data_IF_555514482417
#
_entry.id   IF_555514482417
#
_cell.length_a   1.000
_cell.length_b   1.000
_cell.length_c   1.000
_cell.angle_alpha   90.00
_cell.angle_beta   90.00
_cell.angle_gamma   90.00
#
_symmetry.space_group_name_H-M   'P 1'
#
loop_
_entity.id
_entity.type
_entity.pdbx_description
1 polymer ?
#
# COMPACT_ATOMS: atom_id res chain seq x y z
N UNK A 1 -45.07 10.65 -56.21
CA UNK A 1 -44.29 10.97 -54.96
C UNK A 1 -43.47 10.14 -54.48
N UNK A 2 -42.56 9.80 -54.69
CA UNK A 2 -41.62 8.65 -54.12
C UNK A 2 -40.95 9.31 -52.93
N UNK A 3 -41.44 8.72 -51.69
CA UNK A 3 -40.55 9.24 -50.24
C UNK A 3 -39.13 8.44 -50.54
N UNK A 4 -38.16 9.83 -50.39
CA UNK A 4 -36.97 9.34 -50.27
C UNK A 4 -36.79 8.88 -48.95
N UNK A 5 -36.29 7.91 -48.64
CA UNK A 5 -35.78 6.95 -47.52
C UNK A 5 -34.35 7.77 -46.94
N UNK A 6 -34.75 8.62 -46.18
CA UNK A 6 -33.27 9.56 -45.49
C UNK A 6 -32.95 8.41 -44.71
N UNK A 7 -32.10 7.57 -45.11
CA UNK A 7 -31.12 6.78 -43.94
C UNK A 7 -30.32 7.84 -42.79
N UNK A 8 -30.69 7.72 -41.72
CA UNK A 8 -29.99 8.40 -40.62
C UNK A 8 -28.73 7.85 -40.74
N UNK A 9 -27.42 8.92 -40.31
CA UNK A 9 -26.22 8.02 -39.90
C UNK A 9 -26.01 7.51 -39.17
N UNK A 10 -25.24 6.45 -39.44
CA UNK A 10 -24.95 5.13 -38.48
C UNK A 10 -24.16 6.01 -37.67
N UNK A 11 -24.23 6.74 -36.05
CA UNK A 11 -23.30 6.81 -34.85
C UNK A 11 -22.45 6.02 -35.02
N UNK A 12 -21.34 6.13 -34.78
CA UNK A 12 -19.69 5.37 -34.91
C UNK A 12 -19.56 4.74 -33.96
N UNK A 13 -19.66 3.47 -33.52
CA UNK A 13 -19.64 2.15 -32.63
C UNK A 13 -18.89 3.20 -31.89
N UNK A 14 -19.49 2.77 -30.12
CA UNK A 14 -18.82 3.68 -28.66
C UNK A 14 -17.39 2.56 -28.77
N UNK A 15 -15.73 3.65 -28.74
CA UNK A 15 -14.55 2.72 -28.63
C UNK A 15 -14.86 1.31 -27.65
N UNK A 16 -14.46 0.09 -28.15
CA UNK A 16 -14.18 -0.88 -27.04
C UNK A 16 -13.32 -0.53 -25.95
N UNK A 17 -13.86 -0.88 -25.08
CA UNK A 17 -13.31 -1.15 -23.57
C UNK A 17 -12.18 -1.17 -23.47
N UNK A 18 -10.47 -1.08 -22.94
CA UNK A 18 -9.51 -1.70 -22.82
C UNK A 18 -9.89 -3.27 -22.34
N UNK A 19 -9.00 -3.82 -22.55
CA UNK A 19 -8.80 -5.51 -21.84
C UNK A 19 -8.76 -5.46 -20.48
N UNK A 20 -7.78 -4.75 -19.85
CA UNK A 20 -6.99 -4.56 -18.56
C UNK A 20 -8.47 -4.07 -17.74
N UNK A 21 -9.42 -3.30 -18.04
CA UNK A 21 -10.68 -2.84 -17.33
C UNK A 21 -12.27 -4.13 -17.19
N UNK A 22 -11.83 -5.13 -18.96
CA UNK A 22 -13.13 -6.11 -18.70
C UNK A 22 -12.64 -7.40 -18.17
N UNK A 23 -11.00 -7.75 -18.01
CA UNK A 23 -10.95 -8.77 -17.45
C UNK A 23 -9.72 -8.65 -16.53
N UNK A 24 -9.89 -9.39 -15.11
CA UNK A 24 -8.96 -8.93 -14.23
C UNK A 24 -7.62 -9.28 -14.21
N UNK A 25 -7.43 -10.73 -14.63
CA UNK A 25 -6.28 -11.48 -15.25
C UNK A 25 -5.40 -10.45 -16.90
N UNK A 26 -6.17 -9.77 -17.27
CA UNK A 26 -5.96 -9.46 -18.65
C UNK A 26 -4.33 -9.72 -19.26
N UNK A 27 -3.22 -8.17 -17.74
CA UNK A 27 -1.78 -8.29 -18.02
C UNK A 27 -1.20 -9.75 -17.86
N UNK A 28 -2.14 -10.66 -17.07
CA UNK A 28 -1.35 -12.62 -16.60
C UNK A 28 -0.83 -12.90 -18.50
N UNK A 29 -1.84 -12.15 -19.54
CA UNK A 29 -1.98 -13.11 -20.60
C UNK A 29 -0.60 -11.87 -21.24
N UNK A 30 -0.08 -11.30 -21.04
CA UNK A 30 1.28 -10.53 -21.55
C UNK A 30 2.45 -11.19 -21.99
N UNK A 31 2.48 -12.54 -23.22
CA UNK A 31 3.48 -13.26 -23.44
C UNK A 31 5.08 -12.41 -24.03
N UNK A 32 5.09 -11.09 -24.11
CA UNK A 32 5.74 -10.22 -24.42
C UNK A 32 6.69 -9.44 -23.26
N UNK A 33 6.26 -8.90 -22.65
CA UNK A 33 5.62 -8.21 -21.28
C UNK A 33 7.35 -9.21 -20.50
N UNK A 34 8.65 -7.86 -20.37
CA UNK A 34 9.40 -8.49 -19.41
C UNK A 34 9.02 -8.50 -17.46
N UNK A 35 9.00 -9.75 -17.35
CA UNK A 35 8.56 -10.29 -16.15
C UNK A 35 10.18 -10.12 -14.66
N UNK A 36 10.13 -9.85 -14.05
CA UNK A 36 10.84 -9.61 -12.81
C UNK A 36 11.50 -10.91 -12.44
N UNK A 37 10.98 -11.89 -12.25
CA UNK A 37 11.13 -13.56 -12.19
C UNK A 37 11.03 -13.81 -13.51
N UNK A 38 10.86 -13.75 -14.86
CA UNK A 38 11.60 -14.48 -15.75
C UNK A 38 9.97 -15.00 -16.15
N UNK A 39 8.80 -15.01 -15.16
CA UNK A 39 7.17 -15.45 -16.07
C UNK A 39 6.16 -14.94 -15.03
N UNK A 40 5.65 -14.67 -16.04
CA UNK A 40 3.80 -14.04 -15.12
C UNK A 40 3.97 -14.57 -13.86
N UNK A 41 3.28 -14.48 -12.78
CA UNK A 41 3.18 -14.51 -11.35
C UNK A 41 1.67 -15.63 -11.35
N UNK A 42 1.88 -16.24 -10.30
CA UNK A 42 0.22 -17.08 -10.88
C UNK A 42 -0.61 -16.05 -9.45
N UNK A 43 -1.66 -15.88 -9.81
CA UNK A 43 -2.67 -15.14 -8.89
C UNK A 43 -4.04 -16.67 -8.61
N UNK A 44 -3.78 -17.86 -9.21
CA UNK A 44 -4.98 -18.42 -9.18
C UNK A 44 -5.29 -18.95 -7.56
N UNK A 45 -4.40 -18.78 -6.34
CA UNK A 45 -4.66 -18.97 -4.89
C UNK A 45 -5.21 -17.63 -4.66
N UNK A 46 -4.60 -16.99 -4.82
CA UNK A 46 -5.32 -15.19 -4.26
C UNK A 46 -6.36 -15.49 -4.75
N UNK A 47 -7.14 -15.34 -6.18
CA UNK A 47 -8.41 -15.77 -7.34
C UNK A 47 -9.60 -16.55 -6.25
N UNK A 48 -8.68 -17.78 -5.96
CA UNK A 48 -9.83 -18.52 -5.05
C UNK A 48 -10.02 -17.99 -3.75
N UNK A 49 -9.12 -17.45 -3.17
CA UNK A 49 -9.79 -16.75 -1.72
C UNK A 49 -10.49 -15.76 -2.20
N UNK A 50 -10.14 -14.80 -2.75
CA UNK A 50 -11.48 -13.42 -2.97
C UNK A 50 -12.42 -14.24 -3.63
N UNK A 51 -13.12 -15.22 -4.46
CA UNK A 51 -14.16 -15.73 -4.79
C UNK A 51 -14.44 -16.30 -3.88
N UNK A 52 -13.86 -16.78 -2.68
CA UNK A 52 -14.65 -17.56 -1.67
C UNK A 52 -14.58 -16.75 -0.11
N UNK A 53 -14.32 -15.58 -0.24
CA UNK A 53 -14.04 -14.63 0.88
C UNK A 53 -14.99 -13.43 0.70
N UNK A 54 -14.91 -12.61 -0.71
CA UNK A 54 -15.64 -11.52 -0.83
C UNK A 54 -16.63 -11.74 -0.03
N UNK A 55 -17.47 -10.41 0.06
CA UNK A 55 -18.76 -10.20 0.61
C UNK A 55 -19.04 -8.82 -0.75
N UNK A 56 -18.81 -8.63 -1.73
CA UNK A 56 -19.40 -7.82 -2.37
C UNK A 56 -19.31 -8.48 -4.01
N UNK A 57 -20.46 -8.48 -4.64
CA UNK A 57 -20.14 -8.67 -6.04
C UNK A 57 -20.71 -7.34 -7.02
N UNK A 58 -19.91 -7.65 -8.25
CA UNK A 58 -20.14 -6.58 -9.20
C UNK A 58 -21.20 -7.09 -10.39
N UNK A 59 -22.05 -6.13 -10.88
CA UNK A 59 -22.93 -6.39 -12.07
C UNK A 59 -21.63 -6.27 -13.18
N UNK A 60 -21.50 -7.39 -14.46
CA UNK A 60 -21.01 -7.47 -15.18
C UNK A 60 -20.78 -6.05 -16.26
N UNK A 61 -19.84 -5.92 -16.46
CA UNK A 61 -19.55 -4.51 -17.43
C UNK A 61 -19.74 -2.83 -15.97
N UNK A 62 -20.57 -3.27 -15.25
CA UNK A 62 -20.49 -2.35 -14.33
C UNK A 62 -19.12 -1.23 -13.73
N UNK A 63 -18.98 0.05 -13.48
CA UNK A 63 -18.23 0.85 -13.19
C UNK A 63 -17.64 0.34 -12.03
N UNK A 64 -17.77 0.39 -10.89
CA UNK A 64 -17.50 -1.15 -10.07
C UNK A 64 -16.23 -2.12 -10.43
N UNK A 65 -16.83 -2.91 -11.19
CA UNK A 65 -16.30 -3.97 -11.48
C UNK A 65 -15.17 -3.49 -12.64
N UNK A 66 -15.00 -2.53 -13.92
CA UNK A 66 -14.31 -1.69 -14.49
C UNK A 66 -13.00 -1.24 -13.40
N UNK A 67 -13.05 -0.61 -12.30
CA UNK A 67 -12.28 -0.39 -11.26
C UNK A 67 -11.41 -1.24 -10.63
N UNK A 68 -12.55 -1.86 -10.38
CA UNK A 68 -11.85 -3.38 -9.79
C UNK A 68 -10.53 -3.95 -10.32
N UNK A 69 -10.87 -4.32 -11.80
CA UNK A 69 -10.20 -4.80 -12.69
C UNK A 69 -9.09 -4.05 -13.06
N UNK A 70 -9.05 -2.67 -13.32
CA UNK A 70 -8.04 -1.62 -13.67
C UNK A 70 -7.37 -1.71 -12.43
N UNK A 71 -7.38 -1.93 -11.26
CA UNK A 71 -6.88 -1.93 -10.05
C UNK A 71 -5.86 -3.44 -10.15
N UNK A 72 -6.48 -3.89 -10.34
CA UNK A 72 -6.24 -5.36 -10.00
C UNK A 72 -4.57 -5.87 -11.35
N UNK A 73 -5.00 -5.25 -12.47
CA UNK A 73 -4.47 -5.69 -13.41
C UNK A 73 -2.90 -4.51 -12.87
N UNK A 74 -3.18 -3.44 -12.76
CA UNK A 74 -2.41 -2.17 -12.20
C UNK A 74 -1.68 -2.78 -11.34
N UNK A 75 -1.70 -3.05 -9.83
CA UNK A 75 -1.28 -4.17 -9.00
C UNK A 75 -0.03 -4.95 -9.13
N UNK A 76 -0.44 -6.05 -10.59
CA UNK A 76 0.00 -7.02 -10.54
C UNK A 76 1.45 -6.59 -12.05
N UNK A 77 1.35 -4.95 -12.45
CA UNK A 77 1.99 -4.68 -13.44
C UNK A 77 2.82 -4.00 -12.21
N UNK A 78 2.44 -3.21 -11.55
CA UNK A 78 3.68 -2.60 -10.32
C UNK A 78 4.41 -3.42 -9.88
N UNK A 79 3.93 -4.63 -9.11
CA UNK A 79 4.80 -6.04 -8.59
C UNK A 79 5.57 -6.32 -9.64
N UNK A 80 5.59 -7.10 -11.08
CA UNK A 80 5.84 -7.99 -11.38
C UNK A 80 6.56 -7.51 -12.95
N UNK A 81 6.10 -6.31 -13.40
CA UNK A 81 6.47 -5.55 -14.66
C UNK A 81 7.71 -4.36 -13.90
N UNK A 82 9.35 -4.68 -14.41
CA UNK A 82 10.42 -4.08 -13.83
C UNK A 82 10.56 -3.26 -15.00
N UNK A 83 9.83 -2.64 -16.23
CA UNK A 83 9.88 -1.57 -16.80
C UNK A 83 8.27 -1.33 -17.47
N UNK A 84 8.60 0.24 -17.21
CA UNK A 84 7.14 1.23 -17.47
C UNK A 84 6.57 1.07 -18.71
N UNK A 85 7.29 0.29 -20.09
CA UNK A 85 6.89 0.39 -21.14
C UNK A 85 6.25 -0.93 -21.12
N UNK A 86 6.05 -2.23 -20.33
CA UNK A 86 5.65 -3.32 -20.13
C UNK A 86 4.04 -3.29 -19.84
N UNK A 87 4.07 -1.13 -18.69
CA UNK A 87 2.84 -1.80 -17.95
C UNK A 87 1.59 -0.51 -19.23
N UNK A 88 0.79 -1.22 -19.33
CA UNK A 88 -0.33 -0.83 -19.73
C UNK A 88 -1.56 -0.08 -18.95
N UNK A 89 -2.00 -0.09 -17.91
CA UNK A 89 -2.80 0.37 -16.91
C UNK A 89 -2.30 1.77 -16.83
N UNK A 90 -1.29 2.23 -16.99
CA UNK A 90 -0.62 3.68 -16.56
C UNK A 90 -0.63 4.21 -18.24
N UNK A 91 -0.91 6.09 -17.92
CA UNK A 91 -0.52 7.37 -19.07
C UNK A 91 0.90 7.20 -18.34
N UNK A 92 1.85 6.67 -19.06
CA UNK A 92 3.13 7.07 -19.16
C UNK A 92 3.96 8.13 -18.54
N UNK A 93 3.18 9.41 -19.33
CA UNK A 93 3.77 10.91 -19.41
C UNK A 93 3.55 11.70 -18.33
N UNK A 94 1.93 11.28 -17.71
CA UNK A 94 1.63 12.08 -16.73
C UNK A 94 1.32 11.33 -14.98
N UNK A 95 1.39 9.72 -15.13
CA UNK A 95 1.00 8.94 -13.94
C UNK A 95 1.72 9.85 -12.62
N UNK A 96 1.12 9.44 -12.18
CA UNK A 96 1.40 9.75 -10.26
C UNK A 96 0.96 9.00 -9.11
N UNK A 97 1.56 8.52 -8.28
CA UNK A 97 1.28 8.10 -7.01
C UNK A 97 1.04 8.67 -5.36
N UNK A 98 -0.19 8.99 -4.82
CA UNK A 98 0.13 9.37 -3.77
C UNK A 98 -0.34 9.21 -2.38
N UNK A 99 0.17 8.86 -1.68
CA UNK A 99 -0.67 8.42 -0.50
C UNK A 99 -0.83 9.24 1.20
N UNK A 100 -2.06 9.39 1.63
CA UNK A 100 -2.25 10.46 2.40
C UNK A 100 -2.15 11.62 2.57
N UNK A 101 -2.11 12.73 1.21
CA UNK A 101 -1.79 13.78 1.41
C UNK A 101 -0.22 14.16 1.37
N UNK A 102 0.92 13.16 1.10
CA UNK A 102 1.57 13.14 0.64
C UNK A 102 2.37 13.74 -1.13
N UNK A 103 3.18 14.26 -1.38
CA UNK A 103 4.12 14.37 -2.41
C UNK A 103 3.80 13.03 -3.75
N UNK A 104 3.47 13.84 -4.76
CA UNK A 104 3.15 12.11 -5.80
C UNK A 104 4.27 11.89 -5.94
N UNK A 105 4.24 10.51 -6.26
CA UNK A 105 5.58 10.36 -6.78
C UNK A 105 5.30 9.61 -8.10
N UNK A 106 6.47 9.49 -8.90
CA UNK A 106 6.25 9.37 -10.13
C UNK A 106 6.49 7.43 -10.78
N UNK A 107 6.64 7.03 -11.64
CA UNK A 107 6.27 6.03 -11.64
C UNK A 107 7.83 4.77 -11.47
N UNK A 108 8.77 5.84 -12.26
CA UNK A 108 10.15 4.91 -11.68
C UNK A 108 10.58 5.33 -10.20
N UNK A 109 9.93 5.84 -9.64
CA UNK A 109 10.46 5.93 -7.67
C UNK A 109 9.46 4.59 -7.41
N UNK A 110 8.43 4.34 -7.89
CA UNK A 110 7.67 3.41 -7.49
C UNK A 110 8.05 1.95 -7.85
N UNK A 111 9.03 1.83 -8.98
CA UNK A 111 9.77 0.84 -10.08
C UNK A 111 10.78 0.43 -8.93
N UNK A 112 11.31 1.86 -8.48
CA UNK A 112 12.50 1.49 -7.73
C UNK A 112 12.50 1.35 -6.81
N UNK A 113 11.62 1.66 -5.48
CA UNK A 113 11.40 1.44 -4.13
C UNK A 113 10.70 0.24 -4.10
N UNK A 114 10.00 -0.25 -4.67
CA UNK A 114 8.50 -0.96 -5.22
C UNK A 114 7.12 -0.28 -4.20
N UNK A 115 6.09 -0.73 -4.32
CA UNK A 115 4.61 -0.59 -3.50
C UNK A 115 4.79 -0.63 -2.11
N UNK A 116 4.80 -1.38 -1.44
CA UNK A 116 5.23 -1.35 -0.27
C UNK A 116 5.79 -0.44 0.45
N UNK A 117 7.12 0.12 -0.14
CA UNK A 117 8.07 1.22 0.67
C UNK A 117 7.39 2.37 -0.27
N UNK A 118 6.35 2.52 -0.81
CA UNK A 118 5.98 3.64 -1.61
C UNK A 118 4.69 4.10 -0.54
N UNK A 119 4.26 3.07 0.21
CA UNK A 119 2.83 3.15 0.66
C UNK A 119 2.88 3.31 2.24
N UNK A 120 4.14 2.64 2.87
CA UNK A 120 3.95 2.86 4.42
C UNK A 120 4.95 3.54 4.82
N UNK A 121 4.55 4.98 5.38
CA UNK A 121 5.90 5.80 5.89
C UNK A 121 6.25 4.74 7.23
N UNK A 122 8.01 5.22 7.48
CA UNK A 122 8.54 4.90 8.46
C UNK A 122 7.75 4.77 10.40
N UNK A 123 7.97 3.81 10.97
CA UNK A 123 6.79 3.75 11.51
C UNK A 123 7.80 2.55 12.81
N UNK A 124 7.55 2.53 13.38
CA UNK A 124 7.94 1.48 14.86
C UNK A 124 7.86 -0.15 14.54
N UNK A 125 7.27 -0.69 13.22
CA UNK A 125 7.17 -1.95 12.56
C UNK A 125 7.81 -2.10 11.44
N UNK A 126 8.04 -1.09 10.66
CA UNK A 126 8.59 -0.97 9.01
C UNK A 126 9.41 0.51 8.70
N UNK A 127 10.05 0.24 8.00
CA UNK A 127 11.08 1.20 7.49
C UNK A 127 11.45 1.00 5.99
N UNK A 128 10.87 1.78 4.85
CA UNK A 128 10.92 1.98 3.67
C UNK A 128 12.89 2.56 3.71
N UNK A 129 13.13 3.19 4.44
CA UNK A 129 15.03 3.37 4.51
C UNK A 129 15.59 2.01 4.85
N UNK A 130 15.41 0.95 5.57
CA UNK A 130 16.07 -0.31 5.85
C UNK A 130 15.39 -1.50 4.41
N UNK A 131 14.58 -1.28 3.69
CA UNK A 131 13.71 -2.28 3.03
C UNK A 131 13.46 -1.89 1.94
N UNK A 132 14.18 -2.79 1.03
CA UNK A 132 14.44 -2.71 -0.24
C UNK A 132 13.15 -3.42 -1.13
N UNK A 133 13.03 -3.36 -2.30
CA UNK A 133 11.60 -4.16 -3.04
C UNK A 133 11.99 -5.51 -2.84
N UNK A 134 12.56 -6.24 -2.60
CA UNK A 134 12.96 -7.48 -2.38
C UNK A 134 12.37 -8.07 -0.97
N UNK A 135 13.26 -7.03 0.01
CA UNK A 135 12.60 -7.40 1.60
C UNK A 135 11.30 -7.14 1.83
N UNK A 136 11.02 -5.89 1.47
CA UNK A 136 9.49 -5.84 1.48
C UNK A 136 8.61 -6.88 0.77
N UNK A 137 8.29 -7.38 -0.39
CA UNK A 137 8.05 -8.32 -0.78
C UNK A 137 7.88 -9.55 0.07
N UNK A 138 9.11 -9.67 0.15
CA UNK A 138 9.54 -11.03 1.14
C UNK A 138 9.04 -11.15 2.41
N UNK A 139 9.02 -10.03 3.39
CA UNK A 139 8.24 -9.47 4.51
C UNK A 139 6.71 -9.75 4.22
N UNK A 140 6.22 -9.51 3.49
CA UNK A 140 4.41 -9.27 3.65
C UNK A 140 3.87 -10.98 2.93
N UNK A 141 5.08 -10.96 1.69
CA UNK A 141 4.58 -12.03 1.11
C UNK A 141 4.67 -13.60 2.09
N UNK A 142 5.67 -13.81 2.83
CA UNK A 142 5.43 -14.43 3.91
C UNK A 142 4.30 -14.82 4.78
N UNK A 143 3.92 -13.46 5.18
CA UNK A 143 3.47 -13.36 6.22
C UNK A 143 1.69 -13.54 6.10
N UNK A 144 1.31 -13.12 4.74
CA UNK A 144 0.02 -13.23 4.02
C UNK A 144 0.29 -13.71 2.46
N UNK A 145 0.29 -14.92 2.24
CA UNK A 145 0.27 -15.66 1.54
C UNK A 145 -1.09 -15.00 -0.11
N UNK A 146 -1.71 -14.90 0.77
CA UNK A 146 -2.95 -14.15 0.28
C UNK A 146 -3.59 -13.00 0.47
N UNK A 147 -3.54 -11.57 -0.01
CA UNK A 147 -4.08 -10.87 0.58
C UNK A 147 -5.10 -10.17 -0.76
N UNK A 148 -6.63 -10.51 -0.49
CA UNK A 148 -6.97 -10.25 -2.01
C UNK A 148 -7.49 -8.90 -1.36
N UNK A 149 -8.07 -8.43 -2.60
CA UNK A 149 -8.09 -7.27 -2.57
C UNK A 149 -9.75 -6.33 -3.58
N UNK A 150 -10.67 -5.51 -3.20
CA UNK A 150 -12.00 -5.48 -3.98
C UNK A 150 -12.71 -3.82 -3.89
N UNK A 151 -13.44 -3.68 -4.94
CA UNK A 151 -14.15 -2.26 -4.75
C UNK A 151 -15.15 -2.73 -3.71
N UNK A 152 -15.23 -1.37 -2.61
CA UNK A 152 -16.17 -1.68 -1.53
C UNK A 152 -17.07 -1.02 -2.85
N UNK A 153 -17.20 0.11 -2.64
CA UNK A 153 -18.18 1.49 -3.30
C UNK A 153 -17.24 2.39 -4.69
N UNK A 154 -18.17 2.58 -5.41
CA UNK A 154 -17.61 3.44 -6.38
C UNK A 154 -18.92 4.77 -6.08
N UNK A 155 -18.03 5.96 -5.90
CA UNK A 155 -18.88 7.54 -5.91
C UNK A 155 -19.15 8.34 -7.45
N UNK A 156 -18.30 8.34 -7.91
CA UNK A 156 -17.75 8.92 -9.42
C UNK A 156 -17.07 7.87 -10.13
N UNK A 157 -17.60 8.10 -11.43
CA UNK A 157 -17.19 7.67 -13.00
C UNK A 157 -15.83 8.66 -13.76
N UNK A 158 -15.12 8.19 -14.55
CA UNK A 158 -14.31 8.99 -15.36
C UNK A 158 -14.92 10.51 -15.77
N UNK A 159 -13.47 11.37 -16.03
CA UNK A 159 -12.58 11.21 -15.92
C UNK A 159 -11.67 10.97 -14.57
N UNK A 160 -12.72 11.42 -13.51
CA UNK A 160 -11.98 11.09 -12.08
C UNK A 160 -13.20 10.11 -11.09
N UNK A 161 -12.34 9.42 -10.95
CA UNK A 161 -13.26 7.97 -10.61
C UNK A 161 -13.00 8.08 -8.96
N UNK A 162 -13.54 7.99 -8.38
CA UNK A 162 -13.40 7.84 -6.52
C UNK A 162 -14.03 6.86 -5.97
N UNK A 163 -13.47 5.65 -4.96
CA UNK A 163 -14.03 4.80 -4.66
C UNK A 163 -13.71 4.57 -3.69
N UNK A 164 -14.41 3.71 -2.52
CA UNK A 164 -13.62 2.94 -1.58
C UNK A 164 -13.10 1.73 -1.52
N UNK A 165 -12.28 1.20 -1.03
CA UNK A 165 -11.50 -0.16 -1.17
C UNK A 165 -11.27 -0.89 -0.03
N UNK A 166 -10.94 -2.77 0.10
CA UNK A 166 -10.58 -3.31 1.22
C UNK A 166 -9.62 -4.44 0.65
N UNK A 167 -8.96 -4.26 1.61
CA UNK A 167 -7.54 -5.40 1.09
C UNK A 167 -7.69 -6.59 2.69
N UNK A 168 -8.14 -7.81 2.36
CA UNK A 168 -7.80 -8.41 3.49
C UNK A 168 -6.94 -10.07 3.37
N UNK A 169 -6.77 -10.74 3.82
CA UNK A 169 -6.05 -11.88 4.35
C UNK A 169 -5.64 -12.53 5.66
N UNK A 170 -4.94 -13.40 6.01
CA UNK A 170 -4.69 -14.02 7.20
C UNK A 170 -3.11 -14.20 7.44
N UNK A 171 -2.81 -13.77 8.50
CA UNK A 171 -1.45 -13.79 9.45
C UNK A 171 -1.16 -15.22 9.37
N UNK A 172 -0.73 -15.92 8.38
CA UNK A 172 -0.23 -17.32 8.25
C UNK A 172 1.08 -17.40 9.21
N UNK A 173 1.80 -16.38 8.95
CA UNK A 173 3.20 -17.07 9.48
C UNK A 173 3.74 -15.35 9.85
N UNK A 174 4.41 -15.95 10.88
CA UNK A 174 5.76 -14.54 11.95
C UNK A 174 5.79 -12.93 10.53
N UNK A 175 5.21 -12.12 11.25
CA UNK A 175 5.97 -10.85 10.98
C UNK A 175 7.46 -10.55 10.78
N UNK A 176 8.15 -10.66 9.96
CA UNK A 176 9.82 -9.91 10.25
C UNK A 176 9.94 -8.94 9.16
N UNK A 177 10.55 -7.84 9.50
CA UNK A 177 10.86 -6.71 8.88
C UNK A 177 11.48 -5.93 9.89
N UNK A 178 11.98 -4.46 9.33
CA UNK A 178 12.98 -3.71 10.02
C UNK A 178 11.95 -2.44 10.21
N UNK A 179 12.31 -1.72 11.36
CA UNK A 179 11.74 -0.61 11.96
C UNK A 179 12.39 0.78 11.28
N UNK A 180 11.81 1.73 12.01
CA UNK A 180 12.91 3.11 11.84
C UNK A 180 13.77 3.34 12.41
N UNK A 181 14.13 2.54 13.45
CA UNK A 181 15.48 2.87 13.95
C UNK A 181 16.65 1.54 13.12
N UNK A 182 16.22 0.66 12.30
CA UNK A 182 16.87 -0.05 11.45
C UNK A 182 17.11 -1.68 12.58
N UNK A 183 16.32 -1.98 13.05
CA UNK A 183 16.28 -3.18 14.12
C UNK A 183 15.34 -4.09 13.44
N UNK A 184 15.36 -5.31 13.59
CA UNK A 184 14.39 -6.56 13.25
C UNK A 184 13.46 -6.61 14.20
N UNK A 185 12.32 -6.65 13.49
CA UNK A 185 11.03 -6.49 14.13
C UNK A 185 10.31 -8.03 13.93
N UNK A 186 9.67 -8.45 14.64
CA UNK A 186 9.50 -9.31 14.70
C UNK A 186 8.22 -10.14 15.85
N UNK A 187 6.91 -10.46 15.04
CA UNK A 187 5.55 -10.60 15.54
C UNK A 187 4.80 -12.00 14.82
N UNK A 188 4.54 -12.51 15.99
CA UNK A 188 4.02 -14.16 15.99
C UNK A 188 2.90 -14.04 15.41
N UNK A 189 3.00 -14.90 14.32
CA UNK A 189 1.46 -15.33 13.95
C UNK A 189 0.77 -15.91 14.74
N UNK A 190 -1.37 -15.30 14.60
CA UNK A 190 -1.66 -15.07 15.65
C UNK A 190 -3.29 -16.16 14.59
N UNK A 191 -2.72 -16.28 13.33
CA UNK A 191 -3.94 -16.74 12.58
C UNK A 191 -5.14 -15.72 11.85
N UNK A 192 -5.04 -14.80 12.77
CA UNK A 192 -6.47 -14.03 12.68
C UNK A 192 -6.22 -13.32 11.15
N UNK A 193 -7.65 -12.76 10.85
CA UNK A 193 -8.03 -11.43 9.42
C UNK A 193 -6.29 -10.80 9.94
N UNK A 194 -6.09 -10.33 8.90
CA UNK A 194 -5.76 -8.83 8.56
C UNK A 194 -6.37 -8.19 7.33
N UNK A 195 -7.06 -6.75 7.83
CA UNK A 195 -8.30 -6.24 7.18
C UNK A 195 -8.04 -4.67 6.73
N UNK A 196 -7.67 -4.05 5.85
CA UNK A 196 -7.63 -2.81 5.90
C UNK A 196 -8.47 -2.06 4.56
N UNK A 197 -8.81 -0.91 5.17
CA UNK A 197 -9.90 -0.64 4.00
C UNK A 197 -9.33 0.89 3.66
N UNK A 198 -9.06 1.99 2.73
CA UNK A 198 -9.40 3.09 2.00
C UNK A 198 -10.19 3.38 0.77
N UNK A 199 -9.78 5.00 0.58
CA UNK A 199 -10.79 5.60 -0.42
C UNK A 199 -9.46 5.87 -1.44
N UNK A 200 -9.60 6.27 -2.44
CA UNK A 200 -9.02 6.24 -3.95
C UNK A 200 -9.66 7.04 -4.41
N UNK A 201 -8.78 8.18 -5.03
CA UNK A 201 -9.35 9.43 -6.01
C UNK A 201 -8.25 9.16 -7.01
N UNK A 202 -8.85 8.49 -8.51
CA UNK A 202 -8.03 8.22 -9.59
C UNK A 202 -8.26 9.56 -10.78
N UNK A 203 -7.59 10.16 -11.24
CA UNK A 203 -7.83 10.42 -12.57
C UNK A 203 -7.28 9.80 -13.60
N UNK A 204 -7.88 9.62 -14.49
CA UNK A 204 -7.92 8.21 -15.94
C UNK A 204 -8.15 8.86 -17.04
N UNK A 205 -7.25 9.09 -18.28
CA UNK A 205 -7.85 9.52 -19.54
C UNK A 205 -8.67 8.28 -20.52
N UNK A 206 -9.04 9.06 -21.64
CA UNK A 206 -9.96 8.66 -22.42
C UNK A 206 -9.47 6.64 -22.99
N UNK A 207 -8.37 6.07 -22.17
CA UNK A 207 -8.06 4.72 -22.69
C UNK A 207 -8.47 4.30 -21.44
N UNK A 208 -9.03 5.06 -19.98
CA UNK A 208 -8.81 4.71 -18.65
C UNK A 208 -7.35 4.08 -18.33
N UNK A 209 -6.63 4.98 -19.57
CA UNK A 209 -5.21 4.83 -18.00
C UNK A 209 -5.39 5.69 -16.99
N UNK A 210 -4.27 5.43 -16.01
CA UNK A 210 -4.24 6.29 -14.59
C UNK A 210 -3.06 7.15 -15.04
N UNK A 211 -3.74 8.18 -14.49
CA UNK A 211 -2.77 9.43 -14.35
C UNK A 211 -2.32 10.06 -13.41
N UNK A 212 -3.36 10.13 -12.39
CA UNK A 212 -3.22 10.99 -10.80
C UNK A 212 -3.80 10.14 -10.02
N UNK A 213 -3.38 9.21 -9.09
CA UNK A 213 -3.59 8.24 -7.90
C UNK A 213 -3.94 8.95 -6.84
N UNK A 214 -4.55 9.17 -6.02
CA UNK A 214 -4.50 9.93 -4.66
C UNK A 214 -5.23 8.83 -3.62
N UNK A 215 -4.44 8.30 -2.42
CA UNK A 215 -5.32 7.69 -1.63
C UNK A 215 -4.96 7.42 -0.21
N UNK A 216 -6.08 7.04 0.36
CA UNK A 216 -6.13 7.79 1.85
C UNK A 216 -6.50 6.14 2.71
N UNK A 217 -5.77 5.89 3.21
CA UNK A 217 -5.81 5.12 4.25
C UNK A 217 -4.92 5.01 5.48
N UNK A 218 -5.33 4.19 6.65
CA UNK A 218 -4.85 4.24 8.10
C UNK A 218 -3.38 3.28 7.84
N UNK A 219 -2.35 3.78 7.46
CA UNK A 219 -0.79 2.10 7.45
C UNK A 219 -0.92 1.73 8.78
N UNK A 220 -0.93 2.30 10.09
CA UNK A 220 -0.98 1.71 11.04
C UNK A 220 -2.04 0.39 11.63
N UNK A 221 -3.02 0.67 11.03
CA UNK A 221 -3.99 -0.63 11.25
C UNK A 221 -3.67 -2.34 10.64
N UNK A 222 -3.31 -1.85 10.21
CA UNK A 222 -2.62 -3.18 9.16
C UNK A 222 -1.15 -3.39 10.71
N UNK A 223 -0.71 -2.85 10.81
CA UNK A 223 0.60 -3.15 12.09
C UNK A 223 -0.34 -3.41 13.45
N UNK A 224 -1.44 -2.73 13.76
CA UNK A 224 -2.32 -2.89 14.94
C UNK A 224 -2.83 -4.44 14.78
N UNK A 225 -2.93 -4.64 13.95
CA UNK A 225 -3.63 -6.63 13.43
C UNK A 225 -2.91 -7.32 13.39
N UNK A 226 -1.39 -7.15 13.12
CA UNK A 226 -0.54 -7.94 12.73
C UNK A 226 -0.07 -8.20 14.64
N UNK A 227 0.52 -6.75 15.08
CA UNK A 227 1.51 -6.80 16.79
C UNK A 227 0.07 -5.93 17.36
N UNK A 228 -1.27 -6.92 17.63
CA UNK A 228 -2.29 -6.52 18.69
C UNK A 228 -1.65 -6.24 20.12
N UNK A 229 -0.50 -6.73 20.82
CA UNK A 229 -0.33 -6.51 21.87
C UNK A 229 1.08 -6.20 21.67
N UNK A 230 1.42 -5.31 20.49
CA UNK A 230 2.39 -4.85 20.76
C UNK A 230 3.77 -5.77 20.00
N UNK A 231 4.57 -5.22 19.55
CA UNK A 231 5.96 -5.94 18.95
C UNK A 231 6.71 -6.75 19.78
N UNK A 232 6.92 -7.84 19.91
CA UNK A 232 7.09 -9.16 20.43
C UNK A 232 8.84 -9.17 20.58
N UNK A 233 9.79 -8.96 19.62
CA UNK A 233 11.31 -8.89 19.55
C UNK A 233 11.65 -7.91 18.70
N UNK A 234 13.00 -7.24 19.55
CA UNK A 234 13.75 -6.47 18.66
C UNK A 234 15.12 -6.71 18.55
N UNK A 235 15.60 -7.00 17.48
CA UNK A 235 17.03 -7.40 17.31
C UNK A 235 18.30 -6.41 16.79
N UNK A 236 19.09 -6.18 16.93
CA UNK A 236 20.27 -5.63 15.95
C UNK A 236 20.56 -6.95 14.38
N UNK A 237 21.12 -5.95 13.70
CA UNK A 237 21.25 -6.30 12.28
C UNK A 237 22.43 -6.15 11.91
N UNK A 238 22.85 -7.19 11.38
CA UNK A 238 24.05 -6.91 10.70
C UNK A 238 24.06 -6.00 9.62
N UNK A 239 24.53 -4.83 9.15
CA UNK A 239 24.23 -3.64 8.02
C UNK A 239 25.44 -4.00 7.28
N UNK A 240 25.96 -4.89 7.47
CA UNK A 240 26.92 -5.44 6.15
C UNK A 240 25.68 -6.07 5.09
N UNK A 241 24.73 -7.19 5.58
CA UNK A 241 24.24 -7.91 4.50
C UNK A 241 23.29 -7.31 3.71
N UNK A 242 22.78 -7.69 2.76
CA UNK A 242 21.87 -7.24 2.17
C UNK A 242 20.51 -7.20 2.85
N UNK A 243 19.70 -6.13 2.63
CA UNK A 243 18.18 -6.57 3.47
C UNK A 243 17.00 -7.58 3.18
N UNK A 244 17.24 -8.27 2.36
CA UNK A 244 16.95 -9.58 2.03
C UNK A 244 17.58 -10.80 2.79
N UNK A 245 18.60 -10.59 3.05
CA UNK A 245 19.27 -11.86 3.97
C UNK A 245 19.41 -11.27 5.16
N UNK A 246 19.19 -9.91 5.62
CA UNK A 246 19.47 -9.76 7.11
C UNK A 246 18.05 -10.16 7.86
N UNK A 247 17.06 -10.28 6.84
CA UNK A 247 15.71 -10.95 7.20
C UNK A 247 15.92 -12.16 7.79
N UNK A 248 16.47 -12.84 6.84
CA UNK A 248 16.61 -14.35 7.04
C UNK A 248 17.82 -14.92 8.25
N UNK A 249 18.55 -13.62 8.49
CA UNK A 249 19.97 -13.68 9.61
C UNK A 249 19.31 -14.28 10.81
N UNK A 250 20.03 -15.16 11.52
CA UNK A 250 20.00 -15.58 12.84
C UNK A 250 21.22 -14.80 13.71
N UNK A 251 21.72 -14.12 12.90
CA UNK A 251 23.24 -13.33 14.00
C UNK A 251 22.62 -12.12 14.40
N UNK A 252 22.38 -12.39 16.20
CA UNK A 252 22.74 -11.28 17.12
C UNK A 252 24.22 -10.68 16.92
N UNK A 253 24.16 -9.37 16.42
CA UNK A 253 25.73 -8.45 16.52
C UNK A 253 25.72 -8.39 18.09
N UNK A 254 26.17 -8.53 18.69
CA UNK A 254 26.65 -7.93 19.83
C UNK A 254 27.71 -6.72 19.37
N UNK A 255 27.30 -5.71 19.75
CA UNK A 255 28.27 -4.77 19.42
C UNK A 255 29.70 -4.64 20.08
N UNK A 256 30.29 -5.32 19.55
CA UNK A 256 32.04 -5.16 20.35
C UNK A 256 32.55 -3.86 19.54
N UNK A 257 32.64 -3.10 20.84
CA UNK A 257 33.22 -2.14 20.60
C UNK A 257 34.56 -1.72 20.80
N UNK A 258 35.55 -3.03 20.35
CA UNK A 258 36.77 -2.33 20.35
C UNK A 258 37.28 -2.24 18.96
N UNK A 259 37.86 -1.00 19.14
CA UNK A 259 38.46 -0.30 17.40
C UNK A 259 39.68 -1.37 16.88
N UNK A 260 39.34 -1.92 16.46
CA UNK A 260 41.24 -2.88 15.49
C UNK A 260 41.26 -1.82 14.57
N UNK A 261 42.81 -1.66 14.93
CA UNK A 261 43.79 -1.18 14.24
C UNK A 261 44.14 -1.88 12.44
N UNK A 262 44.04 -0.70 11.41
CA UNK A 262 44.53 -1.09 10.24
C UNK A 262 45.65 -1.87 10.16
N UNK A 263 45.84 -3.10 9.54
CA UNK A 263 47.16 -3.98 8.90
C UNK A 263 46.92 -4.24 7.33
N UNK A 264 47.58 -4.02 6.79
CA UNK A 264 48.01 -4.54 5.39
C UNK A 264 48.47 -5.94 5.47
N UNK A 265 47.41 -6.58 4.33
CA UNK A 265 47.91 -7.84 3.93
C UNK A 265 47.15 -8.39 2.56
N UNK A 266 47.85 -8.98 1.43
CA UNK A 266 47.98 -8.86 0.16
C UNK A 266 47.07 -10.04 -0.16
N UNK A 267 46.59 -10.46 -1.38
CA UNK A 267 46.16 -11.90 -2.42
C UNK A 267 45.47 -13.27 -1.26
N UNK A 268 44.31 -13.80 -2.07
CA UNK A 268 44.14 -14.23 -3.66
C UNK A 268 42.81 -14.02 -3.60
N UNK A 269 42.06 -14.37 -4.94
CA UNK A 269 41.03 -14.71 -5.35
C UNK A 269 40.88 -15.95 -4.79
N UNK A 270 39.48 -16.43 -4.42
CA UNK A 270 39.43 -18.37 -4.71
C UNK A 270 38.37 -18.24 -6.00
N UNK A 271 38.70 -19.20 -6.37
CA UNK A 271 37.69 -19.99 -8.02
C UNK A 271 36.87 -21.00 -6.85
N UNK A 272 35.68 -20.66 -8.22
CA UNK A 272 34.74 -21.76 -8.37
C UNK A 272 34.02 -22.07 -7.04
N UNK A 273 32.62 -21.86 -6.36
CA UNK A 273 31.46 -22.83 -6.07
C UNK A 273 31.13 -24.05 -6.93
N UNK A 274 30.84 -24.96 -6.76
CA UNK A 274 30.33 -26.26 -7.52
C UNK A 274 29.01 -25.41 -8.21
N UNK A 275 28.34 -26.47 -9.03
CA UNK A 275 27.38 -25.75 -9.64
C UNK A 275 26.32 -26.24 -9.28
N UNK A 276 25.41 -25.50 -8.55
CA UNK A 276 23.87 -25.98 -7.58
C UNK A 276 23.05 -26.88 -8.87
N UNK A 277 22.49 -27.86 -8.21
CA UNK A 277 22.09 -29.08 -9.07
C UNK A 277 20.36 -28.21 -8.36
N UNK A 278 19.72 -27.85 -9.66
CA UNK A 278 18.45 -26.75 -9.91
C UNK A 278 17.35 -27.88 -9.73
N UNK A 279 17.50 -29.70 -9.75
CA UNK A 279 16.73 -30.40 -9.56
C UNK A 279 16.98 -30.39 -7.85
N UNK A 280 17.62 -30.39 -6.72
CA UNK A 280 17.41 -30.65 -5.56
C UNK A 280 16.91 -29.46 -5.17
N UNK A 281 16.68 -28.57 -5.42
CA UNK A 281 15.85 -27.20 -4.84
C UNK A 281 14.81 -27.47 -5.67
N UNK A 282 13.95 -28.37 -6.29
CA UNK A 282 12.89 -28.72 -7.17
C UNK A 282 12.02 -29.83 -6.06
N UNK A 283 12.85 -30.51 -5.43
CA UNK A 283 12.43 -32.06 -4.54
C UNK A 283 12.10 -31.33 -3.26
N UNK A 284 12.66 -30.17 -2.43
CA UNK A 284 11.86 -29.53 -1.31
C UNK A 284 10.30 -29.16 -1.64
N UNK A 285 9.45 -29.44 -2.49
CA UNK A 285 8.25 -28.68 -2.80
C UNK A 285 7.42 -29.96 -2.48
N UNK A 286 7.27 -30.81 -1.71
CA UNK A 286 6.38 -31.70 -1.33
C UNK A 286 5.19 -31.02 -0.08
N UNK A 287 3.86 -31.45 -0.63
CA UNK A 287 2.98 -31.00 0.16
C UNK A 287 2.65 -31.67 1.59
N UNK A 288 2.17 -30.70 2.32
CA UNK A 288 1.93 -31.03 4.41
C UNK A 288 0.76 -30.40 4.12
N UNK A 289 -0.15 -30.96 3.17
CA UNK A 289 -1.54 -30.56 3.84
C UNK A 289 -2.49 -32.40 4.37
N UNK A 290 -2.14 -32.41 5.66
CA UNK A 290 -2.53 -33.40 6.43
C UNK A 290 -3.80 -33.15 7.20
N UNK A 291 -5.34 -33.68 7.12
CA UNK A 291 -6.39 -32.65 7.80
C UNK A 291 -6.32 -32.52 9.18
N UNK A 292 -7.19 -31.45 9.71
CA UNK A 292 -8.49 -31.60 10.60
C UNK A 292 -9.98 -30.86 10.54
N UNK A 293 -10.64 -31.62 11.18
CA UNK A 293 -12.02 -31.50 11.11
C UNK A 293 -13.18 -30.81 10.19
N UNK A 294 -13.48 -30.64 8.97
CA UNK A 294 -14.77 -29.45 8.59
C UNK A 294 -15.85 -28.99 9.22
N UNK A 295 -15.92 -29.83 10.84
CA UNK A 295 -17.52 -29.63 11.01
C UNK A 295 -17.32 -28.31 12.49
N UNK A 296 -16.24 -27.79 12.51
CA UNK A 296 -16.23 -27.05 13.46
C UNK A 296 -16.18 -25.87 12.51
N UNK A 297 -16.12 -25.33 11.16
CA UNK A 297 -16.02 -24.13 10.50
C UNK A 297 -17.69 -23.84 10.42
N UNK A 298 -18.80 -24.50 10.70
CA UNK A 298 -20.18 -23.99 10.27
C UNK A 298 -20.61 -24.07 11.15
N UNK A 299 -20.60 -23.82 12.27
CA UNK A 299 -20.69 -22.96 13.80
C UNK A 299 -21.11 -21.62 13.58
N UNK A 300 -22.67 -21.31 13.39
CA UNK A 300 -22.75 -19.88 13.34
C UNK A 300 -23.00 -18.93 14.34
N UNK A 301 -21.87 -18.12 14.70
CA UNK A 301 -21.53 -16.96 15.41
C UNK A 301 -22.60 -16.89 16.49
N UNK A 302 -22.82 -16.57 17.20
CA UNK A 302 -24.30 -15.74 17.81
C UNK A 302 -23.34 -14.24 17.98
N UNK A 303 -25.12 -13.23 17.89
CA UNK A 303 -24.05 -12.02 18.00
C UNK A 303 -23.85 -11.92 19.39
N UNK A 304 -22.76 -11.29 19.30
CA UNK A 304 -21.85 -10.86 20.76
C UNK A 304 -22.99 -9.35 21.41
N UNK A 305 -24.03 -9.68 22.67
CA UNK A 305 -24.81 -8.82 23.49
C UNK A 305 -23.37 -7.62 23.63
N UNK A 306 -23.50 -6.32 23.25
CA UNK A 306 -23.05 -5.40 23.40
C UNK A 306 -22.95 -5.07 25.00
N UNK A 307 -21.51 -5.50 25.58
CA UNK A 307 -21.99 -4.71 27.24
C UNK A 307 -22.25 -3.58 27.12
N UNK A 308 -22.73 -3.11 27.59
CA UNK A 308 -22.74 -1.25 27.90
C UNK A 308 -22.27 -1.15 29.21
N UNK A 309 -21.92 -1.78 29.74
CA UNK A 309 -21.08 -1.12 31.13
C UNK A 309 -20.45 -0.57 30.74
N UNK A 310 -19.10 -0.75 30.25
CA UNK A 310 -18.05 -0.32 29.90
C UNK A 310 -18.13 1.67 29.06
N UNK A 311 -19.27 1.65 28.81
CA UNK A 311 -19.45 3.18 28.08
C UNK A 311 -20.02 4.22 29.60
N UNK A 312 -20.53 4.01 30.44
CA UNK A 312 -20.62 4.22 31.70
C UNK A 312 -19.51 4.57 32.79
N UNK A 313 -18.31 3.88 32.89
CA UNK A 313 -17.26 3.97 33.27
C UNK A 313 -16.32 5.30 32.72
N UNK A 314 -16.37 5.71 31.09
CA UNK A 314 -15.68 6.89 31.50
C UNK A 314 -16.50 7.86 31.10
N UNK A 315 -17.64 7.79 31.15
CA UNK A 315 -18.05 9.57 31.61
C UNK A 315 -17.84 10.10 33.20
N UNK A 316 -17.00 8.73 33.60
CA UNK A 316 -17.25 9.42 34.91
C UNK A 316 -15.60 9.67 35.60
N UNK A 317 -14.58 10.00 34.43
CA UNK A 317 -13.18 10.58 34.76
C UNK A 317 -12.82 11.95 34.04
N UNK A 318 -13.60 12.85 34.62
CA UNK A 318 -13.52 14.14 33.70
C UNK A 318 -11.62 14.53 34.19
N UNK A 319 -11.35 14.17 32.74
CA UNK A 319 -9.98 15.23 33.06
C UNK A 319 -9.19 15.65 31.78
N UNK A 320 -9.24 16.26 31.18
CA UNK A 320 -8.48 16.54 30.38
C UNK A 320 -8.08 15.87 28.94
N UNK A 321 -8.42 16.39 27.64
CA UNK A 321 -8.27 16.10 26.57
C UNK A 321 -9.58 16.35 25.13
N UNK A 322 -10.44 17.09 25.66
CA UNK A 322 -10.92 18.17 24.63
C UNK A 322 -10.21 18.92 23.31
N UNK A 323 -9.71 18.32 22.56
CA UNK A 323 -8.90 18.79 21.40
C UNK A 323 -10.02 20.29 20.48
N UNK A 324 -10.03 21.13 21.19
CA UNK A 324 -11.05 22.49 20.01
C UNK A 324 -10.34 22.51 18.65
N UNK A 325 -10.30 21.73 18.26
CA UNK A 325 -10.33 21.78 16.27
C UNK A 325 -11.54 22.04 15.85
N UNK A 326 -11.30 23.95 15.91
CA UNK A 326 -11.99 24.49 15.35
C UNK A 326 -11.92 24.56 13.78
N UNK A 327 -13.16 24.36 12.98
CA UNK A 327 -12.96 24.41 11.57
C UNK A 327 -12.63 25.71 10.67
N UNK A 328 -12.34 25.36 9.66
CA UNK A 328 -11.57 26.67 8.93
C UNK A 328 -12.06 27.53 8.38
N UNK A 329 -13.49 27.57 8.39
CA UNK A 329 -14.15 28.64 8.01
C UNK A 329 -15.13 29.05 9.05
N UNK A 330 -14.58 29.54 10.00
CA UNK A 330 -15.40 30.24 10.66
C UNK A 330 -14.82 31.86 10.45
N UNK A 331 -16.05 32.68 10.32
CA UNK A 331 -15.60 34.52 9.66
C UNK A 331 -14.99 34.95 10.15
N UNK A 332 -14.06 35.51 9.52
CA UNK A 332 -12.95 36.10 10.03
C UNK A 332 -13.58 37.77 10.57
N UNK A 333 -13.06 37.80 11.91
CA UNK A 333 -13.71 39.09 12.69
C UNK A 333 -13.07 40.89 11.80
N UNK A 334 -14.05 41.59 11.57
CA UNK A 334 -13.77 42.87 10.87
C UNK A 334 -12.33 43.70 11.38
N UNK A 335 -11.78 43.13 12.58
CA UNK A 335 -10.49 43.76 13.04
C UNK A 335 -9.44 43.10 12.04
N UNK A 336 -9.61 41.14 12.23
CA UNK A 336 -9.00 40.66 11.84
C UNK A 336 -8.52 41.05 9.67
N UNK A 337 -9.83 41.19 9.25
CA UNK A 337 -9.96 41.58 8.00
C UNK A 337 -9.40 43.20 7.72
N UNK A 338 -8.81 44.30 8.59
CA UNK A 338 -8.81 45.40 8.39
C UNK A 338 -7.39 45.42 8.91
N UNK A 339 -6.94 44.78 8.89
CA UNK A 339 -5.02 43.86 9.30
C UNK A 339 -4.57 43.54 8.17
N UNK A 340 -5.19 42.29 7.60
CA UNK A 340 -5.15 41.92 6.23
C UNK A 340 -5.00 42.63 5.21
N UNK A 341 -6.12 43.52 5.22
CA UNK A 341 -6.14 44.77 4.41
C UNK A 341 -4.70 46.02 4.35
N UNK A 342 -4.33 45.68 4.95
CA UNK A 342 -3.02 46.72 5.39
C UNK A 342 -1.51 45.87 4.90
N UNK A 343 -1.87 44.70 4.39
CA UNK A 343 -0.39 43.59 4.16
C UNK A 343 0.10 43.11 5.24
N UNK A 344 -0.61 42.95 6.48
CA UNK A 344 0.15 42.45 7.43
C UNK A 344 -0.49 41.31 8.25
N UNK A 345 -0.03 40.27 8.87
CA UNK A 345 -0.12 38.95 9.18
C UNK A 345 -1.03 39.34 10.51
N UNK A 346 -1.83 38.50 10.94
CA UNK A 346 -2.44 38.06 11.81
C UNK A 346 -1.32 38.64 13.47
N UNK A 347 -1.60 39.09 14.57
CA UNK A 347 -0.29 39.12 15.44
C UNK A 347 0.66 39.88 15.01
N UNK A 348 1.12 40.55 13.80
CA UNK A 348 1.97 41.30 13.63
C UNK A 348 2.29 42.25 14.85
N UNK A 349 1.56 43.34 15.90
CA UNK A 349 1.35 44.07 16.33
C UNK A 349 1.98 43.20 17.78
N UNK A 350 2.04 42.39 17.94
CA UNK A 350 1.88 41.41 18.99
C UNK A 350 3.32 40.52 19.26
N UNK A 351 4.08 40.67 18.59
CA UNK A 351 5.13 39.64 17.74
C UNK A 351 6.54 40.37 18.27
N UNK A 352 6.85 39.87 19.63
CA UNK A 352 7.67 40.84 20.65
C UNK A 352 9.50 40.73 19.36
N UNK A 353 9.39 40.10 18.28
CA UNK A 353 10.53 40.17 17.24
C UNK A 353 10.72 40.91 16.60
N UNK A 354 9.53 42.00 16.57
CA UNK A 354 9.32 42.73 15.01
C UNK A 354 9.31 44.10 16.08
N UNK A 355 10.62 45.03 16.03
CA UNK A 355 10.68 46.35 16.82
C UNK A 355 9.60 47.13 15.52
N UNK A 356 8.75 48.24 15.89
CA UNK A 356 8.31 49.15 15.15
C UNK A 356 9.60 50.36 14.27
N UNK A 357 9.81 49.90 12.81
CA UNK A 357 10.53 50.98 12.77
C UNK A 357 10.58 52.78 12.86
N UNK A 358 11.45 52.69 13.59
CA UNK A 358 11.17 54.50 14.08
C UNK A 358 11.42 54.79 12.88
N UNK A 359 10.46 55.57 12.50
CA UNK A 359 9.93 56.84 11.90
C UNK A 359 10.58 56.85 10.49
N UNK A 360 9.89 57.65 9.08
CA UNK A 360 10.09 58.46 8.24
C UNK A 360 9.17 59.15 8.31
N UNK A 361 9.17 60.75 8.47
CA UNK A 361 7.87 61.45 8.42
C UNK A 361 8.34 61.81 7.16
N UNK A 362 7.59 61.81 6.33
CA UNK A 362 7.01 63.06 4.87
C UNK A 362 5.11 63.33 4.86
#
# INVERSE_FOLDING_TARGET
MAAVDTQKPTEPAAPALPDYVTDPDAVLKDHQAHWRYGRAPDYSKTRKVFAETRSMSHEAGSLPQLVENLVKNWEVEASFKPTLKDWRTVDHENYSFAINGGEPQSAEHMLKQGTYNAIIAPNEYYSPEYSDFSSSHKTFKRMMPTFAWYVLEVYSGPPTVSFRWRHWGTMKNDYVGFDNKGEKVTAKAHGGAIDIQGVTVATVNDKLQLQSVRTWFDPLDMFRQIAPKGVVKKEAVDKSLAPADALDSDIKVELDQTPQAKESSTSELPERHPPIDMQELVEGAGCPFAATNPKEATAVYPPAVVDTTAAADVARRGGEGAAKLVHPEAPISKEKMDIMAKGQQEGFDQDPNLEPAKGERV
#
